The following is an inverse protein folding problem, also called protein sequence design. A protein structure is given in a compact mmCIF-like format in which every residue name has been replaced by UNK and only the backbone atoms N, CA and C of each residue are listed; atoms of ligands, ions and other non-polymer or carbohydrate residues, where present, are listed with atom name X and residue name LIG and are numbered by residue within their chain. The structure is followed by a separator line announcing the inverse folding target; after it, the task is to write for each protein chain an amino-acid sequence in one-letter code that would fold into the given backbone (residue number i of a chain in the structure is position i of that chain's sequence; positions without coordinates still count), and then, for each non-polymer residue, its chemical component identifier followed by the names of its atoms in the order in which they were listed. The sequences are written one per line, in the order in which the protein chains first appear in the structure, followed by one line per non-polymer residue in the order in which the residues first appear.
data_IF_902421239690
#
_entry.id   IF_902421239690
#
_cell.length_a   1.000
_cell.length_b   1.000
_cell.length_c   1.000
_cell.angle_alpha   90.00
_cell.angle_beta   90.00
_cell.angle_gamma   90.00
#
_symmetry.space_group_name_H-M   'P 1'
#
loop_
_entity.id
_entity.type
_entity.pdbx_description
1 polymer ?
#
# COMPACT_ATOMS: atom_id res chain seq x y z
N UNK A 1 -5.62 31.70 -8.91
CA UNK A 1 -4.60 30.84 -8.29
C UNK A 1 -5.28 29.22 -8.56
N UNK A 2 -4.21 28.33 -9.32
CA UNK A 2 -4.27 27.01 -9.94
C UNK A 2 -4.68 26.61 -8.56
N UNK A 3 -5.33 25.27 -9.07
CA UNK A 3 -6.11 24.42 -7.65
C UNK A 3 -5.35 23.68 -7.30
N UNK A 4 -4.64 23.26 -6.30
CA UNK A 4 -3.37 22.45 -5.71
C UNK A 4 -4.24 20.44 -6.29
N UNK A 5 -3.34 20.12 -7.35
CA UNK A 5 -3.35 19.10 -7.64
C UNK A 5 -2.91 17.60 -6.89
N UNK A 6 -3.61 16.64 -6.32
CA UNK A 6 -2.63 15.30 -5.87
C UNK A 6 -3.68 14.06 -6.61
N UNK A 7 -2.70 12.93 -6.82
CA UNK A 7 -2.22 12.23 -7.45
C UNK A 7 -1.44 10.96 -6.66
N UNK A 8 -2.43 10.12 -6.14
CA UNK A 8 -1.40 9.04 -5.00
C UNK A 8 -1.83 7.74 -6.40
N UNK A 9 -0.86 7.02 -6.37
CA UNK A 9 -1.16 5.94 -6.90
C UNK A 9 -0.79 4.59 -5.56
N UNK A 10 -1.52 3.63 -5.83
CA UNK A 10 -1.73 2.87 -4.60
C UNK A 10 -1.89 0.95 -5.38
N UNK A 11 -0.89 0.28 -4.48
CA UNK A 11 -1.19 -0.94 -4.88
C UNK A 11 -2.43 -1.33 -4.49
N UNK A 12 -2.94 -2.85 -5.07
CA UNK A 12 -4.51 -3.07 -4.34
C UNK A 12 -4.33 -3.46 -2.70
N UNK A 13 -3.60 -4.16 -2.35
CA UNK A 13 -3.35 -4.21 -0.68
C UNK A 13 -2.91 -3.39 0.07
N UNK A 14 -2.18 -2.46 -0.44
CA UNK A 14 -1.94 -1.18 0.31
C UNK A 14 -3.58 -0.37 0.47
N UNK A 15 -4.44 0.01 -0.28
CA UNK A 15 -5.90 0.24 0.08
C UNK A 15 -6.10 -0.32 0.90
N UNK A 16 -5.85 -0.20 2.43
CA UNK A 16 -6.72 -0.68 3.49
C UNK A 16 -7.67 0.00 3.83
N UNK A 17 -8.56 -0.48 5.08
CA UNK A 17 -9.74 0.48 5.62
C UNK A 17 -9.07 1.71 6.17
N UNK A 18 -7.96 1.59 6.94
CA UNK A 18 -7.69 2.29 7.36
C UNK A 18 -6.70 3.63 6.35
N UNK A 19 -6.23 3.32 5.53
CA UNK A 19 -5.85 4.04 3.96
C UNK A 19 -7.29 4.96 3.77
N UNK A 20 -8.10 4.45 3.70
CA UNK A 20 -9.37 5.02 2.91
C UNK A 20 -9.46 5.91 3.76
N UNK A 21 -9.77 5.85 4.77
CA UNK A 21 -10.08 6.30 5.90
C UNK A 21 -9.68 8.05 6.51
N UNK A 22 -7.98 8.02 6.31
CA UNK A 22 -7.31 8.94 5.84
C UNK A 22 -7.00 9.50 5.02
N UNK A 23 -7.54 9.13 3.85
CA UNK A 23 -7.40 9.89 2.56
C UNK A 23 -8.94 10.67 2.34
N UNK A 24 -9.72 10.06 3.19
CA UNK A 24 -11.15 10.81 3.15
C UNK A 24 -10.90 11.82 3.99
N UNK A 25 -10.34 12.13 5.40
CA UNK A 25 -9.76 13.26 6.08
C UNK A 25 -9.38 14.10 5.26
N UNK A 26 -8.08 13.59 4.81
CA UNK A 26 -7.10 14.67 4.17
C UNK A 26 -8.07 15.52 2.83
N UNK A 27 -9.27 14.48 2.13
CA UNK A 27 -10.11 14.95 1.60
C UNK A 27 -10.98 16.12 2.05
N UNK A 28 -11.54 16.15 3.04
CA UNK A 28 -12.11 16.73 3.97
C UNK A 28 -11.67 18.14 4.35
N UNK A 29 -10.14 18.25 4.95
CA UNK A 29 -9.41 19.22 5.53
C UNK A 29 -9.14 19.89 4.41
N UNK A 30 -9.05 19.61 3.37
CA UNK A 30 -8.35 20.20 1.92
C UNK A 30 -9.03 20.62 1.14
N UNK A 31 -10.68 20.96 1.04
CA UNK A 31 -11.66 20.63 -0.11
C UNK A 31 -11.39 21.14 -1.33
N UNK A 32 -10.56 22.31 -1.43
CA UNK A 32 -10.15 23.21 -2.65
C UNK A 32 -8.35 22.36 -3.65
N UNK A 33 -8.02 21.24 -2.93
CA UNK A 33 -7.29 20.20 -3.10
C UNK A 33 -7.85 19.14 -4.54
N UNK A 34 -7.72 19.13 -5.69
CA UNK A 34 -8.30 18.22 -6.27
C UNK A 34 -7.27 16.79 -6.84
N UNK A 35 -7.84 15.97 -5.49
CA UNK A 35 -6.90 14.93 -5.25
C UNK A 35 -7.63 13.76 -6.49
N UNK A 36 -7.12 12.88 -7.10
CA UNK A 36 -7.06 11.44 -7.32
C UNK A 36 -6.69 10.05 -7.35
N UNK A 37 -7.16 9.00 -7.15
CA UNK A 37 -6.54 8.39 -6.67
C UNK A 37 -6.06 6.78 -8.02
N UNK A 38 -5.00 6.12 -8.19
CA UNK A 38 -5.11 5.39 -9.16
C UNK A 38 -4.31 3.99 -8.78
N UNK A 39 -5.23 2.82 -8.76
CA UNK A 39 -4.92 1.60 -8.52
C UNK A 39 -3.75 1.06 -9.77
N UNK A 40 -2.32 0.35 -9.46
CA UNK A 40 -1.71 -0.17 -10.17
C UNK A 40 -1.10 -1.27 -9.83
N UNK A 41 -0.23 -1.70 -10.58
CA UNK A 41 0.81 -2.83 -10.11
C UNK A 41 1.54 -2.28 -9.45
N UNK A 42 2.00 -3.02 -8.05
CA UNK A 42 3.55 -2.49 -7.15
C UNK A 42 4.23 -2.14 -7.88
N UNK A 43 5.09 -2.96 -8.85
CA UNK A 43 6.12 -2.62 -9.60
C UNK A 43 6.30 -1.08 -10.43
N UNK A 44 5.09 -1.09 -10.79
CA UNK A 44 4.71 0.34 -11.35
C UNK A 44 4.97 1.32 -10.74
N UNK A 45 4.38 1.78 -9.46
CA UNK A 45 4.23 2.76 -8.66
C UNK A 45 5.54 3.33 -8.20
N UNK A 46 7.01 3.01 -8.40
CA UNK A 46 7.98 3.40 -7.97
C UNK A 46 8.63 4.30 -8.86
N UNK A 47 8.25 3.96 -10.09
CA UNK A 47 8.75 4.51 -11.70
C UNK A 47 7.64 5.80 -11.71
N UNK A 48 6.00 5.62 -11.47
CA UNK A 48 5.39 6.67 -12.10
C UNK A 48 5.39 7.95 -11.02
N UNK A 49 6.31 7.62 -9.89
CA UNK A 49 6.69 8.33 -8.58
C UNK A 49 7.74 9.56 -9.60
N UNK A 50 8.77 8.34 -9.64
CA UNK A 50 10.03 8.72 -10.14
C UNK A 50 10.02 9.85 -10.85
N UNK A 51 9.30 9.55 -11.99
CA UNK A 51 8.54 10.44 -13.74
C UNK A 51 7.72 11.32 -13.25
N UNK A 52 6.79 11.54 -11.61
CA UNK A 52 5.81 12.50 -11.58
C UNK A 52 4.69 11.93 -12.27
N UNK A 53 4.37 11.21 -12.44
CA UNK A 53 2.83 10.68 -12.83
C UNK A 53 1.84 10.28 -11.63
N UNK A 54 2.81 10.30 -10.78
CA UNK A 54 2.11 10.30 -9.42
C UNK A 54 2.72 11.28 -8.90
N UNK A 55 1.99 12.00 -7.79
CA UNK A 55 2.98 12.54 -6.48
C UNK A 55 3.15 11.80 -5.31
N UNK A 56 2.23 10.93 -4.83
CA UNK A 56 2.73 9.70 -4.04
C UNK A 56 2.37 8.31 -4.65
N UNK A 57 3.03 7.61 -3.58
CA UNK A 57 3.02 5.80 -4.39
C UNK A 57 2.80 5.07 -2.85
N UNK A 58 1.61 4.36 -2.73
CA UNK A 58 1.55 3.13 -1.38
C UNK A 58 1.43 2.11 -2.14
N UNK A 59 2.33 1.17 -1.70
CA UNK A 59 3.15 0.06 -2.16
C UNK A 59 2.81 -0.92 -0.72
N UNK A 60 1.97 -1.97 -1.45
CA UNK A 60 2.28 -3.15 -0.29
C UNK A 60 3.18 -4.32 -0.82
N UNK A 61 3.12 -5.46 0.87
CA UNK A 61 3.91 -6.39 0.53
C UNK A 61 4.23 -7.48 1.32
N UNK A 62 5.03 -8.20 1.19
CA UNK A 62 5.48 -8.56 2.65
C UNK A 62 6.73 -8.87 3.16
N UNK A 63 7.45 -8.46 4.47
CA UNK A 63 8.42 -8.11 5.18
C UNK A 63 8.95 -9.28 5.70
N UNK A 64 9.93 -9.07 6.53
CA UNK A 64 10.10 -9.52 8.04
C UNK A 64 10.07 -7.98 8.46
N UNK A 65 9.73 -8.18 10.13
CA UNK A 65 9.28 -7.01 11.04
C UNK A 65 11.25 -6.10 11.33
N UNK A 66 12.45 -6.76 11.01
CA UNK A 66 13.69 -5.52 11.05
C UNK A 66 13.79 -5.04 9.18
N UNK A 67 13.12 -5.89 8.46
CA UNK A 67 13.14 -5.19 7.28
C UNK A 67 12.70 -4.62 6.30
N UNK A 68 13.08 -2.97 6.06
CA UNK A 68 12.19 -2.57 4.73
C UNK A 68 11.52 -3.54 3.75
N UNK A 69 10.28 -2.81 3.05
CA UNK A 69 9.76 -4.01 2.08
C UNK A 69 10.72 -3.14 1.05
N UNK A 70 11.19 -4.28 0.18
CA UNK A 70 11.99 -4.56 -1.22
C UNK A 70 11.30 -2.76 -2.28
N UNK A 71 11.96 -2.52 -2.55
CA UNK A 71 11.42 -1.77 -4.05
C UNK A 71 12.21 -1.66 -4.96
N UNK A 72 12.26 -1.53 -6.12
CA UNK A 72 12.68 -1.39 -7.14
C UNK A 72 13.60 0.25 -7.02
N UNK A 73 14.71 0.15 -7.38
CA UNK A 73 15.86 1.43 -7.16
C UNK A 73 15.22 2.26 -8.35
N UNK A 74 14.51 3.01 -8.86
CA UNK A 74 14.40 3.80 -9.55
C UNK A 74 14.40 5.52 -9.07
N UNK A 75 15.60 5.76 -9.34
CA UNK A 75 15.47 7.74 -8.92
C UNK A 75 15.95 7.93 -7.41
N UNK A 76 16.02 8.53 -7.08
CA UNK A 76 16.05 9.33 -5.76
C UNK A 76 14.35 9.37 -5.21
N UNK A 77 14.36 7.99 -4.33
CA UNK A 77 12.95 8.44 -3.95
C UNK A 77 13.32 8.01 -2.21
N UNK A 78 12.16 8.89 -1.77
CA UNK A 78 11.94 8.36 -0.05
C UNK A 78 10.78 7.52 -0.06
N UNK A 79 11.26 6.18 0.69
CA UNK A 79 10.27 5.69 1.26
C UNK A 79 10.10 5.62 2.35
N UNK A 80 8.78 5.28 3.35
CA UNK A 80 8.42 5.37 4.49
C UNK A 80 7.20 4.26 4.78
N UNK A 81 7.36 3.48 6.37
CA UNK A 81 6.34 2.88 6.23
C UNK A 81 5.41 3.53 7.16
N UNK A 82 4.16 3.21 5.98
CA UNK A 82 3.19 3.64 6.88
C UNK A 82 2.32 2.82 7.51
N UNK A 83 1.93 1.97 7.58
CA UNK A 83 1.33 0.57 8.09
C UNK A 83 1.63 -1.16 8.14
N UNK A 84 1.79 -1.07 9.18
CA UNK A 84 2.16 -2.98 9.23
C UNK A 84 1.12 -3.77 9.51
N UNK A 85 0.71 -4.91 9.08
CA UNK A 85 -0.16 -5.45 10.00
C UNK A 85 0.05 -7.48 9.23
N UNK A 86 -0.40 -8.33 10.40
CA UNK A 86 0.09 -9.84 10.22
C UNK A 86 -0.32 -10.42 8.99
N UNK A 87 0.41 -11.22 8.37
CA UNK A 87 -0.12 -11.93 7.13
C UNK A 87 -0.76 -13.14 7.78
N UNK A 88 -2.12 -13.33 7.06
CA UNK A 88 -2.94 -14.73 7.41
C UNK A 88 -2.72 -15.90 6.54
N UNK A 89 -3.63 -16.99 6.67
CA UNK A 89 -3.50 -18.00 6.06
C UNK A 89 -5.12 -18.01 5.55
N UNK A 90 -5.42 -17.41 4.47
CA UNK A 90 -7.20 -17.75 4.42
C UNK A 90 -7.29 -19.00 3.91
N UNK A 91 -7.84 -19.72 4.04
CA UNK A 91 -8.25 -21.22 4.49
C UNK A 91 -10.22 -21.81 4.32
N UNK A 92 -10.21 -22.49 3.35
CA UNK A 92 -11.65 -22.98 3.46
C UNK A 92 -12.19 -23.30 5.29
N UNK A 93 -13.52 -23.38 5.73
CA UNK A 93 -14.06 -23.85 7.16
C UNK A 93 -13.79 -25.03 7.68
N UNK A 94 -13.26 -26.34 6.60
CA UNK A 94 -13.09 -27.25 6.63
C UNK A 94 -11.63 -27.68 6.88
N UNK A 95 -11.08 -27.14 6.77
CA UNK A 95 -9.78 -27.06 6.34
C UNK A 95 -8.84 -27.51 7.12
N UNK A 96 -8.14 -28.92 7.54
CA UNK A 96 -7.27 -29.35 8.57
C UNK A 96 -6.40 -28.41 9.42
N UNK A 97 -6.08 -27.43 8.58
CA UNK A 97 -5.23 -26.29 9.29
C UNK A 97 -6.60 -25.47 9.53
N UNK A 98 -7.29 -24.80 9.15
CA UNK A 98 -8.25 -23.97 10.07
C UNK A 98 -8.54 -24.31 11.43
N UNK A 99 -8.03 -25.68 12.18
CA UNK A 99 -8.15 -25.77 13.83
C UNK A 99 -6.78 -25.37 14.60
N UNK A 100 -5.83 -24.77 13.53
CA UNK A 100 -4.40 -24.79 14.34
C UNK A 100 -4.30 -23.03 14.41
N UNK A 101 -3.74 -23.35 15.71
CA UNK A 101 -3.58 -21.43 16.08
C UNK A 101 -2.35 -20.51 15.63
N UNK A 102 -1.55 -21.64 15.00
CA UNK A 102 -0.46 -21.51 14.01
C UNK A 102 0.09 -21.88 13.42
N UNK A 103 0.55 -21.31 12.10
CA UNK A 103 0.96 -22.48 10.77
C UNK A 103 3.12 -22.29 10.61
N UNK A 104 3.77 -23.09 10.76
CA UNK A 104 4.78 -23.18 10.24
C UNK A 104 4.88 -22.83 9.08
N UNK A 105 5.68 -22.31 8.22
CA UNK A 105 5.96 -21.72 6.78
C UNK A 105 5.81 -23.06 6.08
N UNK A 106 6.49 -23.77 6.89
CA UNK A 106 6.72 -25.35 5.72
C UNK A 106 5.54 -26.50 6.17
N UNK A 107 4.38 -25.97 6.67
CA UNK A 107 3.95 -26.10 6.22
C UNK A 107 2.24 -25.83 5.34
N UNK A 108 2.49 -24.74 4.74
CA UNK A 108 1.76 -24.49 3.96
C UNK A 108 2.54 -24.38 2.35
#
# INVERSE_FOLDING_TARGET
AGAARLVVGASPLAMTPRIAAALDRVRQAHPAIRASLRILGRREIPAAVASGALDLGLVDGPTTPTDALPLPEVGPLTSVTVAEAPLVVALPTGHPLARRLGLRLADL
#
